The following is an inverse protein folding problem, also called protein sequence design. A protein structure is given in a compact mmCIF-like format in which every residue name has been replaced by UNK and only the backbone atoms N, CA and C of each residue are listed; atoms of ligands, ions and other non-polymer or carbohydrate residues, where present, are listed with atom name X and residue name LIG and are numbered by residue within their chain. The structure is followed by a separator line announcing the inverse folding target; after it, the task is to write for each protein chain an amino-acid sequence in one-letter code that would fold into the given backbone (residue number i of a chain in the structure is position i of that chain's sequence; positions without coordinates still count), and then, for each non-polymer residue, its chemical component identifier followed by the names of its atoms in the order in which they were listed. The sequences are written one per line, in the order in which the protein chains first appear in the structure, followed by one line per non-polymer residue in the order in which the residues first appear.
data_IF_423780511076
#
_entry.id   IF_423780511076
#
_cell.length_a   1.000
_cell.length_b   1.000
_cell.length_c   1.000
_cell.angle_alpha   90.00
_cell.angle_beta   90.00
_cell.angle_gamma   90.00
#
_symmetry.space_group_name_H-M   'P 1'
#
loop_
_entity.id
_entity.type
_entity.pdbx_description
1 polymer ?
#
# COMPACT_ATOMS: atom_id res chain seq x y z
N UNK A 1 39.50 -81.44 -8.20
CA UNK A 1 38.42 -80.84 -8.24
C UNK A 1 38.91 -80.19 -7.55
N UNK A 2 38.31 -78.36 -8.07
CA UNK A 2 39.03 -77.89 -7.41
C UNK A 2 37.76 -76.63 -6.96
N UNK A 3 37.72 -76.90 -5.59
CA UNK A 3 36.19 -76.10 -5.10
C UNK A 3 36.12 -74.77 -5.09
N UNK A 4 36.17 -73.99 -6.72
CA UNK A 4 35.91 -72.52 -6.19
C UNK A 4 35.20 -71.95 -5.90
N UNK A 5 34.77 -71.83 -4.45
CA UNK A 5 33.85 -70.96 -3.34
C UNK A 5 33.97 -69.08 -3.90
N UNK A 6 32.73 -68.51 -4.67
CA UNK A 6 32.95 -67.48 -4.93
C UNK A 6 33.02 -66.79 -3.18
N UNK A 7 34.25 -66.13 -3.35
CA UNK A 7 34.36 -65.14 -2.10
C UNK A 7 33.36 -63.91 -2.30
N UNK A 8 32.18 -63.57 -1.98
CA UNK A 8 31.04 -62.59 -2.20
C UNK A 8 31.74 -61.17 -1.34
N UNK A 9 32.88 -60.65 -1.75
CA UNK A 9 33.37 -59.66 -0.82
C UNK A 9 32.38 -58.67 -0.53
N UNK A 10 31.76 -58.45 0.63
CA UNK A 10 31.35 -57.56 1.37
C UNK A 10 31.28 -55.88 1.10
N UNK A 11 32.72 -55.80 0.78
CA UNK A 11 33.41 -54.46 0.57
C UNK A 11 32.65 -53.41 -0.33
N UNK A 12 32.03 -53.64 -1.77
CA UNK A 12 31.07 -52.56 -2.25
C UNK A 12 29.73 -52.00 -1.86
N UNK A 13 29.38 -53.31 -0.77
CA UNK A 13 27.71 -52.77 -0.34
C UNK A 13 28.39 -51.80 1.79
N UNK A 14 29.58 -52.04 1.56
CA UNK A 14 29.88 -51.60 3.03
C UNK A 14 30.63 -50.12 2.46
N UNK A 15 30.77 -49.72 1.62
CA UNK A 15 31.46 -48.51 0.75
C UNK A 15 30.03 -47.73 0.52
N UNK A 16 28.53 -48.70 0.07
CA UNK A 16 27.82 -48.05 -0.51
C UNK A 16 26.96 -47.26 0.78
N UNK A 17 26.70 -48.07 1.64
CA UNK A 17 26.49 -47.60 3.01
C UNK A 17 26.94 -46.50 4.04
N UNK A 18 28.60 -46.71 3.46
CA UNK A 18 28.94 -45.44 4.36
C UNK A 18 28.69 -44.22 3.57
N UNK A 19 29.00 -44.09 2.68
CA UNK A 19 28.28 -43.17 1.04
C UNK A 19 27.09 -42.96 1.76
N UNK A 20 26.26 -43.49 1.91
CA UNK A 20 24.66 -42.85 2.16
C UNK A 20 25.06 -42.60 3.97
N UNK A 21 25.44 -43.08 4.72
CA UNK A 21 25.62 -42.48 6.10
C UNK A 21 26.50 -41.07 6.16
N UNK A 22 27.55 -40.90 5.04
CA UNK A 22 28.25 -39.68 5.35
C UNK A 22 26.98 -38.31 4.35
N UNK A 23 26.23 -39.15 3.42
CA UNK A 23 25.39 -38.50 2.94
C UNK A 23 24.26 -37.77 3.62
N UNK A 24 23.90 -38.38 4.57
CA UNK A 24 22.84 -38.45 5.41
C UNK A 24 23.27 -37.64 6.69
N UNK A 25 24.07 -37.86 6.85
CA UNK A 25 24.67 -37.02 8.14
C UNK A 25 24.66 -35.36 7.53
N UNK A 26 25.50 -35.05 6.07
CA UNK A 26 25.63 -34.00 5.67
C UNK A 26 24.36 -33.37 5.54
N UNK A 27 23.49 -34.19 4.73
CA UNK A 27 21.47 -33.60 4.55
C UNK A 27 21.32 -32.98 6.03
N UNK A 28 21.40 -34.03 7.35
CA UNK A 28 20.59 -33.48 8.40
C UNK A 28 21.61 -32.36 8.68
N UNK A 29 22.84 -32.29 8.76
CA UNK A 29 23.38 -31.04 9.35
C UNK A 29 23.15 -29.89 8.23
N UNK A 30 22.37 -29.56 6.77
CA UNK A 30 21.85 -28.99 5.92
C UNK A 30 20.75 -28.55 6.30
N UNK A 31 19.99 -29.37 6.86
CA UNK A 31 18.99 -29.18 7.47
C UNK A 31 18.43 -28.64 8.51
N UNK A 32 19.45 -28.82 9.53
CA UNK A 32 19.84 -28.61 10.92
C UNK A 32 20.49 -26.91 10.73
N UNK A 33 21.06 -26.62 9.93
CA UNK A 33 21.44 -25.16 9.62
C UNK A 33 20.87 -24.63 8.75
N UNK A 34 19.88 -25.20 8.20
CA UNK A 34 18.78 -24.29 7.47
C UNK A 34 18.60 -22.68 8.22
N UNK A 35 19.45 -21.73 7.90
CA UNK A 35 19.03 -20.28 8.81
C UNK A 35 16.95 -20.63 8.65
N UNK A 36 16.63 -20.84 9.84
CA UNK A 36 15.12 -19.98 9.72
C UNK A 36 14.89 -18.63 8.92
N UNK A 37 13.61 -19.40 7.89
CA UNK A 37 13.41 -18.63 6.85
C UNK A 37 13.02 -17.60 7.62
N UNK A 38 13.52 -16.49 7.74
CA UNK A 38 13.16 -14.90 7.93
C UNK A 38 11.38 -14.24 7.70
N UNK A 39 10.76 -13.81 8.57
CA UNK A 39 9.32 -13.90 8.36
C UNK A 39 9.44 -12.58 6.59
N UNK A 40 8.09 -13.39 6.25
CA UNK A 40 7.45 -12.54 5.05
C UNK A 40 7.15 -10.90 5.64
N UNK A 41 7.67 -9.79 5.29
CA UNK A 41 7.22 -8.56 5.46
C UNK A 41 5.47 -8.63 5.59
N UNK A 42 4.74 -8.66 4.32
CA UNK A 42 3.96 -8.65 4.15
C UNK A 42 2.70 -9.88 5.39
N UNK A 43 3.30 -10.55 5.89
CA UNK A 43 2.66 -11.00 7.13
C UNK A 43 2.99 -10.28 8.40
N UNK A 44 3.59 -9.24 8.45
CA UNK A 44 4.11 -8.71 9.69
C UNK A 44 3.01 -8.02 9.97
N UNK A 45 1.98 -7.63 9.41
CA UNK A 45 0.92 -6.29 9.92
C UNK A 45 0.34 -5.94 9.16
N UNK A 46 -0.77 -4.95 9.03
CA UNK A 46 -1.87 -4.26 8.50
C UNK A 46 -0.98 -2.94 7.47
N UNK A 47 -0.76 -3.36 6.58
CA UNK A 47 -0.19 -2.66 5.13
C UNK A 47 -1.46 -1.07 5.35
N UNK A 48 -0.57 0.02 5.66
CA UNK A 48 -1.01 1.49 5.50
C UNK A 48 -0.58 2.03 3.82
N UNK A 49 -1.60 2.29 3.00
CA UNK A 49 -1.81 3.04 1.86
C UNK A 49 -2.18 4.12 1.62
N UNK A 50 -1.76 5.58 1.40
CA UNK A 50 -2.34 6.87 1.47
C UNK A 50 -2.51 7.40 -0.07
N UNK A 51 -2.91 7.23 -0.34
CA UNK A 51 -3.23 7.63 -1.61
C UNK A 51 -3.59 9.29 -2.28
N UNK A 52 -2.62 9.96 -3.29
CA UNK A 52 -2.46 11.12 -3.90
C UNK A 52 -4.12 11.45 -4.32
N UNK A 53 -4.68 10.56 -5.02
CA UNK A 53 -5.59 10.74 -5.57
C UNK A 53 -6.72 9.57 -4.77
N UNK A 54 -7.18 10.23 -3.59
CA UNK A 54 -7.85 9.10 -3.17
C UNK A 54 -9.38 9.03 -3.50
N UNK A 55 -9.43 7.81 -3.51
CA UNK A 55 -10.91 6.71 -3.81
C UNK A 55 -11.91 6.26 -2.45
N UNK A 56 -12.69 7.11 -1.83
CA UNK A 56 -13.70 6.87 -0.85
C UNK A 56 -14.58 5.93 -0.88
N UNK A 57 -14.33 4.95 -0.40
CA UNK A 57 -15.70 3.78 -1.12
C UNK A 57 -17.10 3.22 0.13
N UNK A 58 -17.73 3.79 0.32
CA UNK A 58 -18.56 3.64 1.76
C UNK A 58 -19.18 2.14 1.82
N UNK A 59 -18.83 1.61 1.24
CA UNK A 59 -19.44 0.06 1.30
C UNK A 59 -18.91 -0.30 2.48
N UNK A 60 -19.43 -1.31 3.09
CA UNK A 60 -18.57 -2.09 4.21
C UNK A 60 -17.16 -2.96 3.95
N UNK A 61 -16.04 -2.60 4.22
CA UNK A 61 -15.41 -3.50 3.99
C UNK A 61 -14.94 -4.91 4.86
N UNK A 62 -15.02 -5.94 3.93
CA UNK A 62 -14.51 -7.23 4.53
C UNK A 62 -13.18 -7.27 4.66
N UNK A 63 -12.59 -6.87 4.01
CA UNK A 63 -10.92 -6.82 4.15
C UNK A 63 -9.89 -5.89 5.08
N UNK A 64 -9.67 -6.10 6.46
CA UNK A 64 -9.19 -5.54 7.05
C UNK A 64 -7.58 -5.49 7.00
N UNK A 65 -6.80 -5.61 6.68
CA UNK A 65 -5.43 -6.13 6.16
C UNK A 65 -4.38 -4.83 4.87
N UNK A 66 -5.52 -4.00 4.78
CA UNK A 66 -5.18 -2.85 4.29
C UNK A 66 -5.95 -1.86 4.73
N UNK A 67 -5.14 -0.63 5.28
CA UNK A 67 -5.68 0.12 5.61
C UNK A 67 -5.23 1.40 4.52
N UNK A 68 -6.22 2.21 4.15
CA UNK A 68 -6.38 2.95 3.08
C UNK A 68 -6.85 4.29 3.54
N UNK A 69 -6.05 5.38 3.35
CA UNK A 69 -6.24 7.23 3.77
C UNK A 69 -6.38 7.68 2.85
N UNK A 70 -7.06 9.10 2.23
CA UNK A 70 -7.56 8.97 3.52
C UNK A 70 -8.90 8.65 3.76
N UNK A 71 -9.39 8.49 5.33
CA UNK A 71 -10.98 8.08 5.40
C UNK A 71 -11.70 9.03 5.69
N UNK A 72 -12.42 8.67 5.35
CA UNK A 72 -13.44 10.00 5.44
C UNK A 72 -14.50 9.91 6.80
N UNK A 73 -13.87 11.08 7.11
CA UNK A 73 -15.00 11.58 8.36
C UNK A 73 -16.31 12.32 8.23
N UNK A 74 -17.08 11.48 8.72
CA UNK A 74 -18.89 11.83 7.94
C UNK A 74 -19.60 13.02 9.39
N UNK A 75 -19.72 14.14 8.77
CA UNK A 75 -19.91 15.23 10.10
C UNK A 75 -21.31 15.25 10.09
N UNK A 76 -21.89 15.61 11.19
CA UNK A 76 -22.69 15.57 11.63
C UNK A 76 -24.53 14.46 11.72
N UNK A 77 -25.64 14.72 11.67
CA UNK A 77 -26.76 13.77 11.59
C UNK A 77 -27.46 13.49 10.20
N UNK A 78 -26.95 14.30 9.03
CA UNK A 78 -27.39 14.15 7.82
C UNK A 78 -26.79 12.86 7.06
N UNK A 79 -26.31 11.82 7.90
CA UNK A 79 -25.46 10.35 6.96
C UNK A 79 -26.58 9.40 7.91
N UNK A 80 -26.75 8.36 7.19
CA UNK A 80 -27.34 7.33 7.68
C UNK A 80 -26.47 5.78 7.24
N UNK A 81 -26.07 4.79 7.86
CA UNK A 81 -25.79 3.74 7.41
C UNK A 81 -26.76 3.08 5.96
N UNK A 82 -25.85 2.90 5.39
CA UNK A 82 -27.13 2.06 3.50
C UNK A 82 -26.49 0.72 3.55
N UNK A 83 -26.20 -0.18 4.49
CA UNK A 83 -25.81 -1.61 4.08
C UNK A 83 -24.66 -1.73 3.21
N UNK A 84 -24.62 -2.96 2.91
CA UNK A 84 -24.08 -3.04 1.67
C UNK A 84 -23.60 -2.08 0.55
N UNK A 85 -24.66 -1.09 0.60
CA UNK A 85 -24.81 -0.24 -0.95
C UNK A 85 -23.99 1.22 -0.96
N UNK A 86 -23.23 1.40 0.46
CA UNK A 86 -22.64 2.45 0.98
C UNK A 86 -23.54 3.47 2.38
N UNK A 87 -23.51 4.86 1.82
CA UNK A 87 -23.94 5.59 2.98
C UNK A 87 -25.22 6.20 2.68
N UNK A 88 -26.38 6.55 3.21
CA UNK A 88 -27.33 7.80 2.78
C UNK A 88 -27.38 8.70 3.43
N UNK A 89 -27.44 10.07 2.24
CA UNK A 89 -27.69 11.52 2.76
C UNK A 89 -29.54 11.11 3.40
N UNK A 90 -29.77 11.81 4.04
CA UNK A 90 -31.35 11.92 5.18
C UNK A 90 -31.17 13.35 4.79
N UNK A 91 -30.49 14.14 4.93
CA UNK A 91 -30.49 15.37 5.12
C UNK A 91 -30.69 15.84 4.06
N UNK A 92 -30.96 17.40 4.08
CA UNK A 92 -30.60 18.23 2.75
C UNK A 92 -29.61 18.46 2.27
N UNK A 93 -28.44 18.58 3.93
CA UNK A 93 -27.07 18.84 3.71
C UNK A 93 -26.61 18.06 4.64
N UNK A 94 -25.62 17.33 3.73
CA UNK A 94 -24.45 16.32 4.47
C UNK A 94 -23.27 16.97 4.26
N UNK A 95 -22.54 16.26 5.16
CA UNK A 95 -20.88 17.26 4.97
C UNK A 95 -19.77 15.79 5.10
N UNK A 96 -18.85 15.71 4.86
CA UNK A 96 -17.80 15.30 4.97
C UNK A 96 -16.21 15.87 5.34
N UNK A 97 -15.54 15.76 5.77
CA UNK A 97 -14.19 15.73 5.60
C UNK A 97 -13.32 14.97 5.10
N UNK A 98 -11.94 15.01 4.80
CA UNK A 98 -11.07 14.57 4.23
C UNK A 98 -9.92 14.94 4.75
N UNK A 99 -8.72 14.59 4.98
CA UNK A 99 -7.43 14.80 5.48
C UNK A 99 -6.86 14.76 4.35
N UNK A 100 -6.39 15.61 3.48
CA UNK A 100 -5.45 15.49 2.41
C UNK A 100 -4.26 15.76 2.91
N UNK A 101 -2.72 14.86 2.21
CA UNK A 101 -1.35 15.30 2.14
C UNK A 101 -1.26 16.52 0.90
N UNK A 102 -1.64 16.45 -0.30
CA UNK A 102 -1.63 17.06 -1.40
C UNK A 102 -2.69 18.79 -1.89
N UNK A 103 -2.31 19.19 -2.04
CA UNK A 103 -3.29 20.39 -3.01
C UNK A 103 -3.64 19.94 -4.44
N UNK A 104 -4.10 20.97 -5.53
CA UNK A 104 -4.08 20.64 -6.64
C UNK A 104 -4.88 19.76 -7.28
N UNK A 105 -5.88 19.25 -6.96
CA UNK A 105 -6.61 18.01 -7.26
C UNK A 105 -7.75 19.27 -8.27
N UNK A 106 -8.65 18.46 -9.65
CA UNK A 106 -9.01 19.11 -10.37
C UNK A 106 -10.70 18.47 -10.70
N UNK A 107 -10.63 17.16 -10.17
CA UNK A 107 -11.97 17.06 -10.52
C UNK A 107 -12.34 15.89 -8.60
N UNK A 108 -13.41 16.01 -9.34
CA UNK A 108 -14.06 15.38 -8.18
C UNK A 108 -15.17 14.12 -8.76
N UNK A 109 -15.28 13.09 -8.65
CA UNK A 109 -16.46 12.14 -9.19
C UNK A 109 -16.68 11.41 -8.01
N UNK A 110 -18.27 11.72 -7.81
CA UNK A 110 -18.99 10.51 -7.28
C UNK A 110 -19.94 9.49 -7.92
N UNK A 111 -20.00 8.51 -7.38
CA UNK A 111 -20.90 7.41 -7.67
C UNK A 111 -21.95 7.57 -7.13
N UNK A 112 -23.60 7.59 -7.19
CA UNK A 112 -24.30 7.80 -6.18
C UNK A 112 -25.75 7.30 -7.00
N UNK A 113 -27.09 7.20 -6.26
CA UNK A 113 -28.07 7.28 -6.34
C UNK A 113 -29.26 7.81 -5.63
N UNK A 114 -30.22 8.33 -6.50
CA UNK A 114 -30.76 8.71 -5.63
C UNK A 114 -31.84 7.55 -5.09
N UNK A 115 -32.88 8.21 -3.94
CA UNK A 115 -33.83 7.44 -3.05
C UNK A 115 -35.15 6.92 -4.78
N UNK A 116 -35.35 5.76 -4.61
CA UNK A 116 -36.50 5.40 -5.21
C UNK A 116 -37.63 5.98 -4.79
N UNK A 117 -38.52 6.22 -5.95
CA UNK A 117 -39.76 6.69 -6.07
C UNK A 117 -40.12 8.18 -6.07
N UNK A 118 -38.95 9.00 -6.24
CA UNK A 118 -38.99 10.47 -6.67
C UNK A 118 -38.90 10.97 -7.99
N UNK A 119 -39.63 11.85 -8.25
CA UNK A 119 -40.10 12.72 -9.29
C UNK A 119 -40.86 13.82 -9.50
N UNK A 120 -40.24 15.35 -9.45
CA UNK A 120 -38.71 15.12 -10.32
C UNK A 120 -37.52 14.90 -9.60
N UNK A 121 -36.50 14.17 -10.62
CA UNK A 121 -34.98 14.32 -10.00
C UNK A 121 -34.40 15.07 -9.03
N UNK A 122 -34.08 15.12 -8.45
CA UNK A 122 -33.47 16.05 -7.34
C UNK A 122 -31.71 16.49 -7.48
N UNK A 123 -32.11 17.72 -7.81
CA UNK A 123 -30.52 18.26 -8.41
C UNK A 123 -29.66 18.28 -7.00
N UNK A 124 -28.59 18.08 -6.77
CA UNK A 124 -27.38 17.89 -6.33
C UNK A 124 -26.40 19.03 -6.29
N UNK A 125 -26.13 20.20 -5.68
CA UNK A 125 -25.25 20.75 -5.55
C UNK A 125 -23.88 20.08 -5.11
N UNK A 126 -22.59 20.22 -5.17
CA UNK A 126 -21.15 19.92 -4.19
C UNK A 126 -20.35 21.25 -4.04
N UNK A 127 -20.47 21.41 -3.06
CA UNK A 127 -19.56 22.09 -2.33
C UNK A 127 -18.05 21.89 -1.62
N UNK A 128 -16.69 22.28 -1.91
CA UNK A 128 -15.86 22.00 -1.57
C UNK A 128 -15.17 23.15 -0.64
N UNK A 129 -14.90 23.41 0.34
CA UNK A 129 -14.78 24.44 1.55
C UNK A 129 -14.89 25.29 1.51
N UNK A 130 -16.44 25.02 1.36
CA UNK A 130 -17.65 26.25 0.89
C UNK A 130 -17.92 26.80 0.19
N UNK A 131 -16.71 27.04 -1.28
CA UNK A 131 -17.29 27.37 -2.50
C UNK A 131 -17.79 26.23 -3.35
N UNK A 132 -18.79 26.46 -4.14
CA UNK A 132 -19.67 25.64 -5.23
C UNK A 132 -19.07 25.06 -5.99
N UNK A 133 -18.74 23.57 -6.66
CA UNK A 133 -18.60 23.62 -7.28
C UNK A 133 -19.23 22.73 -8.59
N UNK A 134 -20.40 22.90 -8.52
CA UNK A 134 -21.69 22.35 -9.53
C UNK A 134 -22.83 21.39 -8.73
N UNK A 135 -23.55 22.19 -10.44
CA UNK A 135 -24.75 21.31 -9.62
C UNK A 135 -25.09 20.32 -10.86
N UNK A 136 -25.56 18.82 -10.00
CA UNK A 136 -25.71 17.48 -10.59
C UNK A 136 -27.34 17.48 -10.16
N UNK A 137 -27.46 16.90 -11.82
CA UNK A 137 -29.12 16.52 -12.00
C UNK A 137 -29.02 15.31 -11.69
N UNK A 138 -29.54 14.22 -10.56
CA UNK A 138 -29.46 12.91 -10.38
C UNK A 138 -30.15 12.04 -11.27
N UNK A 139 -29.80 11.13 -11.89
CA UNK A 139 -30.55 10.45 -12.39
C UNK A 139 -31.43 9.08 -11.62
N UNK A 140 -31.72 8.39 -12.49
CA UNK A 140 -32.37 6.93 -11.43
C UNK A 140 -31.49 5.84 -11.55
N UNK A 141 -31.50 5.21 -10.58
CA UNK A 141 -30.42 4.41 -10.81
C UNK A 141 -28.58 4.77 -10.28
N UNK A 142 -27.92 4.14 -10.45
CA UNK A 142 -26.53 4.08 -9.97
C UNK A 142 -25.83 5.00 -11.17
N UNK A 143 -25.51 6.21 -11.08
CA UNK A 143 -24.48 6.83 -12.15
C UNK A 143 -23.27 7.44 -11.21
N UNK A 144 -22.63 8.10 -12.32
CA UNK A 144 -21.20 8.40 -12.08
C UNK A 144 -21.05 10.16 -13.14
N UNK A 145 -20.66 11.03 -11.88
CA UNK A 145 -20.86 12.39 -12.04
C UNK A 145 -19.59 13.05 -12.04
N UNK A 146 -18.98 13.52 -13.19
CA UNK A 146 -17.83 14.07 -12.72
C UNK A 146 -18.20 15.74 -12.31
N UNK A 147 -17.59 16.05 -11.19
CA UNK A 147 -17.48 17.65 -11.57
C UNK A 147 -15.62 18.67 -11.87
N UNK A 148 -15.81 19.49 -12.58
CA UNK A 148 -14.64 20.35 -12.08
C UNK A 148 -14.05 20.91 -10.70
N UNK A 149 -13.33 21.21 -10.75
CA UNK A 149 -12.64 22.11 -9.67
C UNK A 149 -11.74 22.94 -10.12
N UNK A 150 -11.65 24.01 -9.65
CA UNK A 150 -11.20 24.98 -9.85
C UNK A 150 -10.08 24.75 -8.99
N UNK A 151 -8.59 25.89 -8.94
CA UNK A 151 -7.59 26.08 -8.73
C UNK A 151 -7.48 26.47 -7.22
N UNK A 152 -6.98 25.65 -6.16
CA UNK A 152 -6.69 26.12 -4.75
C UNK A 152 -7.98 25.82 -3.86
N UNK A 153 -9.04 24.94 -4.35
CA UNK A 153 -10.56 24.69 -4.10
C UNK A 153 -10.29 23.24 -3.32
N UNK A 154 -9.46 22.31 -3.58
CA UNK A 154 -9.07 21.56 -2.89
C UNK A 154 -7.45 22.26 -2.10
N UNK A 155 -7.01 21.88 -0.69
CA UNK A 155 -6.00 22.49 -0.39
C UNK A 155 -5.40 20.81 0.78
N UNK A 156 -4.14 21.67 0.90
CA UNK A 156 -3.58 20.47 1.69
C UNK A 156 -4.03 20.39 3.42
N UNK A 157 -4.11 19.66 3.42
CA UNK A 157 -4.88 19.39 5.38
C UNK A 157 -6.10 18.69 5.08
N UNK A 158 -7.54 19.62 6.05
CA UNK A 158 -8.61 19.09 6.32
C UNK A 158 -9.42 19.89 5.33
N UNK A 159 -10.26 19.10 4.55
CA UNK A 159 -11.46 19.32 2.85
C UNK A 159 -12.88 19.49 3.50
N UNK A 160 -13.63 20.21 3.97
CA UNK A 160 -14.97 20.11 3.53
C UNK A 160 -15.34 19.44 2.45
N UNK A 161 -16.49 18.57 2.54
CA UNK A 161 -17.40 18.25 1.08
C UNK A 161 -18.95 18.01 1.40
N UNK A 162 -19.44 19.22 0.80
CA UNK A 162 -20.82 19.45 1.30
C UNK A 162 -21.49 18.75 -0.10
N UNK A 163 -22.36 18.35 0.25
CA UNK A 163 -23.96 17.60 -0.44
C UNK A 163 -24.96 18.40 0.10
N UNK A 164 -25.61 19.10 -0.75
CA UNK A 164 -26.34 19.91 -1.20
C UNK A 164 -27.90 19.69 -1.53
N UNK A 165 -28.88 19.03 -1.10
CA UNK A 165 -29.96 18.64 -2.28
C UNK A 165 -30.80 19.82 -2.19
N UNK A 166 -31.41 19.75 -4.02
CA UNK A 166 -32.50 20.91 -4.19
C UNK A 166 -33.62 19.97 -3.10
N UNK A 167 -34.58 21.45 -2.76
CA UNK A 167 -36.15 21.16 -2.28
C UNK A 167 -36.98 20.54 -3.41
N UNK A 168 -36.51 18.95 -3.09
CA UNK A 168 -37.80 18.27 -4.11
C UNK A 168 -37.93 16.88 -2.86
N UNK A 169 -39.72 16.98 -3.29
CA UNK A 169 -39.75 15.24 -2.26
C UNK A 169 -39.12 14.70 -1.28
N UNK A 170 -39.79 14.52 0.15
CA UNK A 170 -39.05 14.12 0.79
C UNK A 170 -39.77 12.26 0.33
N UNK A 171 -38.60 11.52 0.39
CA UNK A 171 -38.85 9.70 0.42
C UNK A 171 -39.59 9.90 2.01
N UNK A 172 -40.58 8.79 2.11
CA UNK A 172 -41.40 8.16 3.78
C UNK A 172 -40.44 7.84 4.16
N UNK A 173 -38.99 6.98 4.22
CA UNK A 173 -37.97 6.62 4.97
C UNK A 173 -36.79 8.55 5.22
N UNK A 174 -37.18 9.30 5.12
CA UNK A 174 -36.08 10.37 4.80
C UNK A 174 -35.04 10.33 4.40
N UNK A 175 -34.73 9.44 3.49
CA UNK A 175 -33.50 9.16 2.21
C UNK A 175 -33.86 9.88 1.29
N UNK A 176 -32.49 10.54 1.10
CA UNK A 176 -32.61 11.30 -0.04
C UNK A 176 -31.55 10.63 -0.81
N UNK A 177 -30.58 10.61 -1.21
CA UNK A 177 -29.31 10.06 -1.98
C UNK A 177 -28.08 8.75 -1.14
N UNK A 178 -28.35 7.50 -2.32
CA UNK A 178 -26.97 6.76 -1.63
C UNK A 178 -25.77 6.94 -2.25
N UNK A 179 -24.87 7.54 -1.61
CA UNK A 179 -23.54 7.75 -1.73
C UNK A 179 -22.99 6.25 -1.44
N UNK A 180 -21.76 5.85 -2.89
CA UNK A 180 -21.27 4.54 -2.63
C UNK A 180 -19.70 4.78 -3.01
N UNK A 181 -19.19 6.11 -3.66
CA UNK A 181 -17.59 5.91 -3.66
C UNK A 181 -17.66 8.01 -4.29
N UNK A 182 -16.84 8.08 -3.87
CA UNK A 182 -15.89 9.33 -3.84
C UNK A 182 -14.58 9.32 -4.29
N UNK A 183 -14.20 10.14 -5.59
CA UNK A 183 -12.77 10.00 -5.53
C UNK A 183 -12.45 11.75 -6.05
N UNK A 184 -11.03 12.25 -5.63
CA UNK A 184 -10.66 13.19 -6.03
C UNK A 184 -9.50 13.03 -6.90
N UNK A 185 -9.40 13.72 -8.14
CA UNK A 185 -8.22 13.34 -8.62
C UNK A 185 -7.42 15.01 -9.43
N UNK A 186 -6.40 14.72 -9.63
CA UNK A 186 -5.14 15.60 -9.91
C UNK A 186 -5.66 16.41 -11.52
N UNK A 187 -6.15 15.22 -12.48
CA UNK A 187 -5.96 15.13 -13.81
C UNK A 187 -7.49 16.04 -13.72
N UNK A 188 -8.08 16.42 -14.54
CA UNK A 188 -9.05 16.80 -14.91
C UNK A 188 -9.80 16.14 -16.16
N UNK A 189 -8.95 15.38 -17.00
CA UNK A 189 -9.36 14.38 -17.89
C UNK A 189 -9.80 13.02 -17.19
N UNK A 190 -10.63 12.81 -16.48
CA UNK A 190 -10.83 11.78 -15.32
C UNK A 190 -11.55 10.83 -16.30
N UNK A 191 -11.26 9.90 -16.94
CA UNK A 191 -12.82 8.31 -17.02
C UNK A 191 -13.23 8.23 -16.31
N UNK A 192 -14.23 8.86 -16.35
CA UNK A 192 -15.39 8.35 -15.28
C UNK A 192 -15.38 7.01 -14.56
N UNK A 193 -15.99 6.12 -16.16
CA UNK A 193 -15.66 4.85 -15.68
C UNK A 193 -15.14 3.91 -15.67
N UNK A 194 -13.57 4.62 -15.18
CA UNK A 194 -12.87 3.62 -14.82
C UNK A 194 -11.89 3.97 -13.28
N UNK A 195 -12.20 5.07 -13.12
CA UNK A 195 -11.77 6.55 -12.35
C UNK A 195 -12.08 5.88 -10.78
N UNK A 196 -13.23 5.10 -10.79
CA UNK A 196 -13.95 4.54 -9.38
C UNK A 196 -13.74 2.96 -9.05
N UNK A 197 -13.36 2.11 -10.39
CA UNK A 197 -13.46 1.00 -10.23
C UNK A 197 -12.91 0.02 -9.43
N UNK A 198 -11.25 0.45 -9.58
CA UNK A 198 -10.59 -0.23 -8.77
C UNK A 198 -9.97 0.12 -7.41
N UNK A 199 -9.90 -0.51 -6.40
CA UNK A 199 -8.99 -0.24 -5.16
C UNK A 199 -8.04 0.35 -5.47
N UNK A 200 -7.17 0.89 -4.87
CA UNK A 200 -6.18 2.05 -5.28
C UNK A 200 -4.89 1.30 -5.33
N UNK A 201 -5.40 0.06 -4.30
CA UNK A 201 -4.05 -0.75 -3.43
C UNK A 201 -4.71 -2.17 -3.91
N UNK A 202 -4.30 -3.29 -3.72
CA UNK A 202 -4.62 -4.90 -3.51
C UNK A 202 -2.96 -6.01 -3.00
N UNK A 203 -3.49 -6.49 -2.06
CA UNK A 203 -2.22 -7.39 -1.74
C UNK A 203 -2.44 -8.91 -2.25
N UNK A 204 -2.36 -9.78 -3.21
CA UNK A 204 -2.32 -11.22 -2.80
C UNK A 204 -1.39 -12.27 -2.48
N UNK A 205 -1.29 -12.65 -0.99
CA UNK A 205 -0.62 -13.32 0.05
C UNK A 205 -0.24 -14.66 -0.97
N UNK A 206 -0.99 -15.12 -1.64
CA UNK A 206 -0.55 -16.72 -2.57
C UNK A 206 0.46 -15.95 -3.14
N UNK A 207 0.46 -15.48 -4.03
CA UNK A 207 1.64 -14.66 -5.03
C UNK A 207 2.77 -13.92 -4.32
N UNK A 208 2.70 -13.67 -3.12
CA UNK A 208 3.16 -12.66 -2.21
C UNK A 208 3.73 -11.33 -2.70
N UNK A 209 2.79 -10.27 -3.63
CA UNK A 209 2.87 -9.23 -4.36
C UNK A 209 1.55 -8.30 -3.73
N UNK A 210 2.48 -7.25 -3.50
CA UNK A 210 1.52 -5.61 -3.75
C UNK A 210 1.14 -5.37 -4.82
N UNK A 211 -0.07 -4.64 -5.19
CA UNK A 211 -0.37 -4.16 -6.61
C UNK A 211 -0.93 -2.68 -6.13
N UNK A 212 -0.08 -1.88 -6.53
CA UNK A 212 -0.57 -0.13 -6.45
C UNK A 212 -1.27 0.02 -7.88
N UNK A 213 -2.03 0.74 -7.77
CA UNK A 213 -2.82 1.09 -9.04
C UNK A 213 -3.07 2.56 -9.15
N UNK A 214 -2.62 3.23 -8.28
CA UNK A 214 -2.99 4.82 -7.98
C UNK A 214 -1.53 5.32 -7.28
N UNK A 215 -1.14 6.51 -7.75
CA UNK A 215 -0.16 7.43 -7.02
C UNK A 215 -0.16 7.03 -5.30
N UNK A 216 0.48 7.37 -4.68
CA UNK A 216 0.64 6.98 -3.36
C UNK A 216 1.67 6.55 -2.42
N UNK A 217 1.44 6.99 -1.24
CA UNK A 217 2.47 5.95 -0.50
C UNK A 217 2.24 4.39 0.10
N UNK A 218 2.73 3.57 0.34
CA UNK A 218 2.92 2.29 1.03
C UNK A 218 3.81 2.11 1.79
N UNK A 219 3.11 1.49 3.02
CA UNK A 219 3.68 1.24 4.34
C UNK A 219 3.77 -0.05 4.43
N UNK A 220 5.01 -0.65 4.92
CA UNK A 220 4.85 -1.97 5.65
C UNK A 220 5.51 -1.86 6.94
N UNK A 221 4.99 -2.49 7.88
CA UNK A 221 5.90 -2.66 9.08
C UNK A 221 7.03 -3.50 8.79
N UNK A 222 8.36 -3.40 9.26
CA UNK A 222 9.23 -4.07 9.56
C UNK A 222 9.90 -4.17 10.80
N UNK A 223 10.27 -5.55 11.46
CA UNK A 223 10.86 -5.72 12.49
C UNK A 223 12.62 -6.53 12.04
N UNK A 224 13.06 -5.60 12.76
CA UNK A 224 14.45 -6.61 12.09
C UNK A 224 14.77 -6.97 13.78
N UNK A 225 15.60 -7.88 13.94
CA UNK A 225 16.28 -9.12 14.79
C UNK A 225 17.48 -9.19 15.02
N UNK A 226 17.99 -8.20 13.67
CA UNK A 226 19.60 -7.65 13.88
C UNK A 226 20.31 -9.36 12.98
N UNK A 227 19.45 -10.42 12.84
CA UNK A 227 19.79 -11.46 11.68
C UNK A 227 20.04 -11.12 10.20
N UNK A 228 19.20 -10.37 9.31
CA UNK A 228 19.20 -10.15 7.94
C UNK A 228 20.60 -8.95 7.85
N UNK A 229 20.51 -9.30 6.55
CA UNK A 229 21.64 -8.61 6.05
C UNK A 229 21.70 -7.07 5.01
N UNK A 230 20.25 -7.81 4.54
CA UNK A 230 19.48 -6.99 3.66
C UNK A 230 17.98 -6.63 3.53
N UNK A 231 16.99 -5.79 2.74
CA UNK A 231 16.03 -5.92 2.45
C UNK A 231 15.92 -6.14 1.26
N UNK A 232 15.12 -7.36 0.64
CA UNK A 232 14.94 -7.02 -0.63
C UNK A 232 13.72 -7.90 -1.58
N UNK A 233 13.14 -6.11 -2.38
CA UNK A 233 11.89 -6.51 -3.06
C UNK A 233 12.25 -5.97 -4.53
N UNK A 234 10.87 -6.80 -5.50
CA UNK A 234 11.08 -6.53 -6.69
C UNK A 234 9.98 -5.48 -6.79
N UNK A 235 10.27 -4.39 -7.97
CA UNK A 235 9.11 -3.78 -8.51
C UNK A 235 9.00 -3.49 -10.03
N UNK A 236 7.55 -3.33 -10.67
CA UNK A 236 7.52 -3.67 -11.59
C UNK A 236 6.74 -2.47 -12.02
N UNK A 237 6.56 -1.95 -12.93
CA UNK A 237 5.66 -1.01 -13.76
C UNK A 237 4.75 -1.94 -15.23
N UNK A 238 3.70 -1.46 -14.83
CA UNK A 238 2.75 -2.53 -16.19
C UNK A 238 1.85 -1.62 -16.41
N UNK A 239 1.57 -1.51 -17.97
CA UNK A 239 0.99 -0.74 -18.73
C UNK A 239 1.04 0.63 -18.39
N UNK A 240 2.31 1.00 -18.72
CA UNK A 240 2.68 2.45 -18.15
C UNK A 240 3.79 2.87 -17.36
N UNK A 241 4.62 3.73 -17.16
CA UNK A 241 5.80 4.27 -16.77
C UNK A 241 5.53 4.62 -15.08
N UNK A 242 6.43 5.32 -14.31
CA UNK A 242 6.38 5.75 -13.56
C UNK A 242 7.67 6.10 -12.69
N UNK A 243 7.77 6.53 -11.44
CA UNK A 243 8.86 6.72 -10.43
C UNK A 243 8.00 5.84 -9.23
N UNK A 244 9.40 5.49 -8.13
CA UNK A 244 8.96 4.78 -6.79
C UNK A 244 10.00 5.15 -6.51
N UNK A 245 9.77 5.76 -5.35
CA UNK A 245 11.08 6.19 -3.96
C UNK A 245 10.79 4.78 -2.92
N UNK A 246 12.00 4.23 -2.82
CA UNK A 246 11.96 3.28 -1.30
C UNK A 246 12.39 3.91 -0.24
N UNK A 247 11.88 4.07 0.85
CA UNK A 247 12.53 4.12 1.95
C UNK A 247 12.41 3.61 2.81
N UNK A 248 13.44 3.24 4.09
CA UNK A 248 12.96 2.80 5.18
C UNK A 248 13.71 4.00 6.35
N UNK A 249 12.72 3.71 7.33
CA UNK A 249 13.39 4.80 8.67
C UNK A 249 12.40 4.01 9.88
N UNK A 250 12.82 4.79 10.96
CA UNK A 250 12.04 3.70 12.28
C UNK A 250 10.70 5.03 11.93
N UNK A 251 10.23 3.96 13.14
CA UNK A 251 8.60 5.39 13.27
C UNK A 251 8.75 6.21 14.19
N UNK A 252 8.35 7.66 13.94
CA UNK A 252 8.23 8.68 14.47
C UNK A 252 8.17 8.14 16.30
N UNK A 253 8.83 8.24 16.67
CA UNK A 253 8.64 8.77 18.30
C UNK A 253 8.69 9.90 18.57
N UNK A 254 7.33 10.67 19.04
CA UNK A 254 7.32 12.35 19.50
C UNK A 254 8.89 12.75 19.60
N UNK A 255 9.09 13.66 18.59
CA UNK A 255 9.96 14.65 18.94
C UNK A 255 11.40 14.41 18.26
N UNK A 256 11.92 13.10 17.62
CA UNK A 256 13.41 12.67 16.76
C UNK A 256 12.79 13.18 14.89
N UNK A 257 13.64 13.76 14.34
CA UNK A 257 13.38 13.79 12.86
C UNK A 257 13.44 12.14 12.22
N UNK A 258 13.08 12.19 10.98
CA UNK A 258 13.58 11.40 10.25
C UNK A 258 14.60 10.84 9.94
N UNK A 259 15.62 10.24 10.75
CA UNK A 259 17.12 9.29 9.96
C UNK A 259 16.55 8.30 9.36
N UNK A 260 16.20 9.14 7.81
CA UNK A 260 16.20 7.97 7.08
C UNK A 260 17.66 6.66 6.62
N UNK A 261 17.27 5.74 7.17
CA UNK A 261 18.50 4.91 7.26
C UNK A 261 18.86 4.23 5.69
N UNK A 262 18.00 4.51 4.84
CA UNK A 262 18.02 4.18 3.35
C UNK A 262 16.97 4.98 2.39
N UNK A 263 17.90 5.51 1.69
CA UNK A 263 16.84 5.83 0.25
C UNK A 263 17.26 5.32 -1.27
N UNK A 264 16.35 4.94 -2.03
CA UNK A 264 16.58 4.40 -2.93
C UNK A 264 15.66 4.74 -4.16
N UNK A 265 15.76 5.50 -4.90
CA UNK A 265 15.06 6.25 -5.84
C UNK A 265 15.00 5.41 -7.10
N UNK A 266 14.20 5.03 -7.58
CA UNK A 266 14.20 4.41 -8.88
C UNK A 266 12.98 4.39 -10.02
N UNK A 267 13.30 5.20 -11.04
CA UNK A 267 12.70 5.24 -12.47
C UNK A 267 12.01 4.29 -13.12
N UNK A 268 11.60 4.20 -13.61
CA UNK A 268 11.04 2.84 -14.73
C UNK A 268 10.58 3.32 -16.16
N UNK A 269 10.87 2.78 -17.63
CA UNK A 269 9.95 2.86 -18.27
C UNK A 269 9.15 1.63 -18.30
N UNK A 270 7.93 1.55 -19.52
CA UNK A 270 6.95 0.61 -19.11
C UNK A 270 7.66 -0.81 -18.99
N UNK A 271 6.82 -1.77 -18.63
CA UNK A 271 7.26 -3.12 -18.33
C UNK A 271 8.64 -3.43 -17.47
N UNK A 272 9.59 -2.72 -17.60
CA UNK A 272 10.87 -3.24 -16.83
C UNK A 272 10.69 -3.51 -14.99
N UNK A 273 11.24 -3.93 -14.59
CA UNK A 273 11.36 -4.40 -13.37
C UNK A 273 13.28 -4.10 -12.90
N UNK A 274 13.04 -3.90 -11.63
CA UNK A 274 14.39 -4.12 -10.54
C UNK A 274 13.81 -4.95 -9.46
N UNK A 275 15.50 -5.11 -9.34
CA UNK A 275 15.35 -5.53 -7.56
C UNK A 275 16.01 -4.72 -6.63
N UNK A 276 15.09 -3.97 -5.77
CA UNK A 276 15.50 -3.10 -5.03
C UNK A 276 16.23 -3.86 -3.73
N UNK A 277 17.24 -3.70 -3.02
CA UNK A 277 17.90 -4.17 -2.35
C UNK A 277 18.26 -3.23 -1.07
N UNK A 278 18.17 -3.32 0.14
CA UNK A 278 18.56 -2.22 1.22
C UNK A 278 19.42 -2.79 2.50
N UNK A 279 20.54 -2.36 2.77
CA UNK A 279 21.17 -2.61 3.84
C UNK A 279 20.58 -3.16 5.12
N UNK A 280 20.92 -3.77 5.85
CA UNK A 280 19.59 -3.23 6.90
C UNK A 280 21.05 -4.27 8.21
N UNK A 281 21.95 -4.58 7.77
CA UNK A 281 23.15 -5.62 8.56
C UNK A 281 23.40 -4.83 10.21
N UNK A 282 23.18 -5.13 10.89
CA UNK A 282 23.59 -4.98 12.61
C UNK A 282 22.12 -4.12 12.93
N UNK A 283 21.07 -4.05 12.37
CA UNK A 283 19.62 -2.91 12.66
C UNK A 283 19.20 -3.91 13.11
N UNK A 284 18.23 -3.12 14.83
CA UNK A 284 17.39 -4.13 15.42
C UNK A 284 16.19 -3.14 15.70
N UNK A 285 14.73 -3.47 16.12
CA UNK A 285 13.82 -3.15 16.35
C UNK A 285 12.47 -2.46 15.73
N UNK A 286 11.91 -2.00 15.27
CA UNK A 286 10.73 -1.93 14.38
C UNK A 286 11.48 -0.30 13.35
N UNK A 287 11.06 -0.53 12.21
CA UNK A 287 10.78 0.34 11.14
C UNK A 287 10.01 0.17 10.46
N UNK A 288 10.05 1.33 9.50
CA UNK A 288 8.58 1.77 8.56
C UNK A 288 9.20 1.14 7.15
N UNK A 289 9.03 0.43 6.25
CA UNK A 289 9.37 0.61 5.20
C UNK A 289 8.25 1.18 4.11
N UNK A 290 8.45 2.38 3.79
CA UNK A 290 7.73 3.05 2.87
C UNK A 290 8.14 3.04 1.28
N UNK A 291 6.91 3.31 0.54
CA UNK A 291 7.26 2.99 -0.87
C UNK A 291 6.03 4.13 -1.34
N UNK A 292 6.87 5.15 -2.14
CA UNK A 292 6.04 6.57 -2.43
C UNK A 292 6.77 6.27 -4.15
N UNK A 293 5.22 6.31 -4.49
CA UNK A 293 4.62 6.15 -6.06
C UNK A 293 4.19 6.96 -6.46
N UNK A 294 4.91 7.43 -7.90
CA UNK A 294 4.12 8.55 -8.38
C UNK A 294 4.05 7.23 -9.98
N UNK A 295 2.92 6.92 -10.47
CA UNK A 295 2.20 6.14 -11.95
C UNK A 295 2.11 7.52 -12.76
N UNK A 296 2.48 7.03 -14.18
CA UNK A 296 1.73 7.76 -14.96
C UNK A 296 0.20 7.72 -15.34
N UNK A 297 -0.25 8.35 -15.77
CA UNK A 297 -2.00 8.18 -16.11
C UNK A 297 -2.13 7.22 -16.23
N UNK A 298 -3.00 6.38 -15.96
CA UNK A 298 -4.08 5.13 -15.78
C UNK A 298 -3.55 4.64 -18.08
N UNK A 299 -3.38 2.98 -17.81
CA UNK A 299 -3.72 1.98 -16.95
C UNK A 299 -2.43 1.98 -16.06
N UNK A 300 -1.64 2.70 -16.11
CA UNK A 300 -0.53 2.14 -15.11
C UNK A 300 -0.60 1.71 -13.80
N UNK A 301 0.29 0.74 -13.20
CA UNK A 301 0.23 -0.04 -11.69
C UNK A 301 1.70 -0.52 -11.37
N UNK A 302 2.17 -0.39 -10.21
CA UNK A 302 3.19 -1.09 -9.09
C UNK A 302 2.81 -2.20 -8.56
N UNK A 303 3.55 -2.93 -9.27
CA UNK A 303 3.70 -4.34 -8.82
C UNK A 303 4.94 -4.65 -7.87
N UNK A 304 5.05 -4.24 -6.68
CA UNK A 304 5.80 -5.16 -5.46
C UNK A 304 5.56 -6.30 -5.67
N UNK A 305 6.76 -6.82 -5.61
CA UNK A 305 7.01 -8.97 -5.53
C UNK A 305 8.33 -8.96 -3.94
N UNK A 306 7.51 -10.16 -3.47
CA UNK A 306 8.53 -10.62 -2.27
C UNK A 306 9.05 -9.84 -1.61
N UNK A 307 8.54 -8.91 -0.76
CA UNK A 307 9.41 -8.06 0.05
C UNK A 307 9.88 -8.55 1.38
N UNK A 308 10.67 -8.84 1.52
CA UNK A 308 11.52 -10.22 2.55
C UNK A 308 12.88 -9.99 2.93
N UNK A 309 12.98 -10.18 3.84
CA UNK A 309 14.82 -10.03 4.62
C UNK A 309 15.36 -11.43 4.42
N UNK A 310 16.82 -10.90 3.87
CA UNK A 310 17.66 -11.60 3.30
C UNK A 310 18.94 -11.80 4.40
N UNK A 311 19.61 -13.04 5.11
CA UNK A 311 20.51 -12.91 5.47
C UNK A 311 21.74 -14.03 4.16
N UNK A 312 23.00 -13.45 3.70
CA UNK A 312 23.70 -13.65 3.31
C UNK A 312 24.45 -14.72 3.50
N UNK A 313 24.56 -16.10 3.18
CA UNK A 313 24.83 -16.78 3.13
C UNK A 313 26.31 -16.68 2.74
N UNK A 314 27.48 -16.95 4.29
CA UNK A 314 28.42 -16.96 3.74
C UNK A 314 29.66 -16.08 4.56
N UNK A 315 28.88 -14.77 4.82
CA UNK A 315 29.44 -13.60 5.50
C UNK A 315 29.67 -14.42 7.45
N UNK A 316 31.06 -14.74 7.79
CA UNK A 316 30.64 -14.43 9.20
C UNK A 316 30.38 -13.55 10.12
N UNK A 317 29.23 -14.04 11.19
CA UNK A 317 28.28 -12.98 12.29
C UNK A 317 29.85 -11.78 12.77
N UNK A 318 29.51 -10.69 12.22
CA UNK A 318 30.32 -9.48 12.73
C UNK A 318 30.53 -9.58 14.27
N UNK A 319 32.25 -10.11 15.04
CA UNK A 319 31.55 -9.81 15.89
C UNK A 319 31.48 -8.33 16.36
N UNK A 320 31.08 -7.75 17.36
CA UNK A 320 30.24 -6.64 17.24
C UNK A 320 32.11 -6.06 18.87
N UNK A 321 33.24 -5.11 17.35
CA UNK A 321 33.70 -4.32 18.23
C UNK A 321 33.59 -3.35 17.40
N UNK A 322 33.05 -2.74 17.61
CA UNK A 322 32.49 -1.17 17.36
C UNK A 322 33.63 -0.18 18.17
N UNK A 323 35.15 -0.36 17.48
CA UNK A 323 36.01 0.79 18.04
C UNK A 323 35.41 1.87 17.80
N UNK A 324 35.33 2.87 18.35
CA UNK A 324 34.52 4.23 18.03
C UNK A 324 36.25 4.89 17.39
N UNK A 325 35.97 5.86 16.21
CA UNK A 325 36.73 6.38 15.78
C UNK A 325 37.62 7.03 16.58
N UNK A 326 38.93 6.84 16.63
CA UNK A 326 39.75 7.57 17.33
C UNK A 326 39.64 9.31 16.92
N UNK A 327 39.58 10.03 17.63
CA UNK A 327 39.44 11.29 17.46
C UNK A 327 40.81 12.11 17.00
N UNK A 328 41.02 12.37 15.71
CA UNK A 328 41.97 13.45 15.17
C UNK A 328 42.39 13.93 16.25
N UNK A 329 43.61 13.96 16.86
CA UNK A 329 44.09 15.15 17.87
C UNK A 329 44.64 15.99 16.74
N UNK A 330 43.76 17.30 16.88
CA UNK A 330 44.31 18.72 16.14
C UNK A 330 45.44 18.91 16.90
N UNK A 331 46.78 19.43 16.07
CA UNK A 331 47.41 20.09 15.90
C UNK A 331 47.61 21.61 16.64
N UNK A 332 48.14 21.88 17.75
CA UNK A 332 48.14 22.93 18.54
C UNK A 332 48.97 23.97 17.59
N UNK A 333 48.92 25.02 17.55
CA UNK A 333 49.55 26.04 17.15
C UNK A 333 50.43 26.37 18.04
N UNK A 334 51.44 26.86 17.37
CA UNK A 334 53.01 27.69 18.10
C UNK A 334 52.24 29.20 18.04
#
# INVERSE_FOLDING_TARGET
MIDLRPLTRPLPLLLICLFLAVAAVDFYHHLRHQPEPLPDLLQQGPIHFEALEPVVDFRPRVEKSIIIEPRPHLVGDGWSQGGSGGVWITERRATLELEMKRAGHRALVIECRPAKGRAPAPALEVRVNGRSCGTIDLEPGWNRYRLELDEGVVRAGTNQIAFVMSAGGESSTGRRMLLRRLGLFLSRDVNVNSALRRAPVSRNLAKDTVVIRRSGMLELPVDLDGRADSLRLYCRFVGGGGRCEVVMARPQGTGAGLDPAVRREVQFPDGSSTGVRIPVHGRRGEFVLSIDAELDPSPAKLVIRSPRLVRETGRPPSTGEDHPPQAARRPRPE
#
